data_IF_894452256778
#
_entry.id   IF_894452256778
#
_cell.length_a   1.000
_cell.length_b   1.000
_cell.length_c   1.000
_cell.angle_alpha   90.00
_cell.angle_beta   90.00
_cell.angle_gamma   90.00
#
_symmetry.space_group_name_H-M   'P 1'
#
loop_
_entity.id
_entity.type
_entity.pdbx_description
1 polymer ?
#
# COMPACT_ATOMS: atom_id res chain seq x y z
N UNK A 1 31.15 -10.92 0.99
CA UNK A 1 30.51 -11.47 -0.22
C UNK A 1 29.36 -12.41 -0.11
N UNK A 2 28.09 -10.85 -0.29
CA UNK A 2 26.97 -11.05 -0.50
C UNK A 2 26.43 -12.27 -1.50
N UNK A 3 26.40 -13.33 -1.08
CA UNK A 3 25.29 -14.55 -2.11
C UNK A 3 24.05 -14.00 -2.71
N UNK A 4 23.70 -13.60 -4.26
CA UNK A 4 22.37 -13.01 -4.12
C UNK A 4 21.70 -14.67 -3.96
N UNK A 5 20.20 -14.14 -3.45
CA UNK A 5 19.27 -15.02 -3.32
C UNK A 5 19.26 -16.35 -4.56
N UNK A 6 19.73 -15.92 -6.01
CA UNK A 6 19.83 -16.73 -7.06
C UNK A 6 20.54 -18.02 -7.43
N UNK A 7 21.82 -17.77 -6.46
CA UNK A 7 23.13 -18.55 -6.19
C UNK A 7 22.85 -19.49 -4.89
N UNK A 8 22.00 -19.21 -4.25
CA UNK A 8 21.61 -20.34 -2.67
C UNK A 8 20.71 -20.90 -2.96
N UNK A 9 19.93 -20.71 -4.14
CA UNK A 9 18.55 -21.42 -4.41
C UNK A 9 18.35 -22.55 -5.59
N UNK A 10 19.44 -22.09 -6.27
CA UNK A 10 19.63 -23.37 -7.27
C UNK A 10 19.95 -25.03 -7.13
N UNK A 11 20.92 -24.22 -5.62
CA UNK A 11 20.79 -25.58 -5.10
C UNK A 11 19.91 -26.21 -4.19
N UNK A 12 18.96 -25.87 -3.52
CA UNK A 12 17.77 -25.99 -2.43
C UNK A 12 16.48 -26.31 -2.74
N UNK A 13 16.10 -26.79 -4.38
CA UNK A 13 14.95 -27.09 -4.89
C UNK A 13 13.78 -26.38 -4.32
N UNK A 14 13.76 -24.90 -3.94
CA UNK A 14 12.53 -24.27 -3.86
C UNK A 14 11.94 -23.58 -4.98
N UNK A 15 10.32 -23.63 -4.62
CA UNK A 15 9.36 -23.00 -5.92
C UNK A 15 9.81 -21.84 -6.16
N UNK A 16 9.40 -21.32 -7.38
CA UNK A 16 10.05 -20.01 -8.12
C UNK A 16 8.40 -19.54 -8.53
N UNK A 17 7.96 -18.25 -8.01
CA UNK A 17 6.99 -17.74 -7.99
C UNK A 17 7.24 -16.43 -8.70
N UNK A 18 6.51 -15.71 -9.45
CA UNK A 18 6.50 -14.53 -9.66
C UNK A 18 5.60 -13.34 -9.02
N UNK A 19 5.77 -12.72 -8.00
CA UNK A 19 5.17 -12.16 -7.28
C UNK A 19 4.13 -10.87 -8.28
N UNK A 20 2.80 -10.82 -8.01
CA UNK A 20 1.67 -10.69 -8.84
C UNK A 20 1.22 -8.80 -8.17
N UNK A 21 0.84 -9.56 -7.12
CA UNK A 21 -0.11 -8.25 -6.80
C UNK A 21 -0.15 -8.20 -4.82
N UNK A 22 -0.03 -7.45 -4.20
CA UNK A 22 -0.35 -7.25 -2.63
C UNK A 22 -1.55 -6.47 -2.47
N UNK A 23 -2.91 -6.72 -1.94
CA UNK A 23 -3.64 -6.21 -2.08
C UNK A 23 -4.53 -6.82 -0.30
N UNK A 24 -5.50 -6.30 0.04
CA UNK A 24 -6.79 -6.26 0.99
C UNK A 24 -7.79 -6.61 0.67
N UNK A 25 -8.75 -7.12 1.53
CA UNK A 25 -9.91 -7.74 1.57
C UNK A 25 -10.47 -7.58 2.75
N UNK A 26 -10.75 -6.15 3.21
CA UNK A 26 -11.20 -5.84 4.59
C UNK A 26 -9.85 -5.65 4.90
N UNK A 27 -9.85 -6.63 6.78
CA UNK A 27 -8.48 -6.61 7.48
C UNK A 27 -8.05 -7.97 6.95
N UNK A 28 -8.05 -8.40 6.00
CA UNK A 28 -7.28 -9.49 5.50
C UNK A 28 -5.92 -9.33 4.24
N UNK A 29 -4.69 -9.57 4.86
CA UNK A 29 -3.92 -9.22 3.70
C UNK A 29 -3.58 -10.67 2.85
N UNK A 30 -3.34 -10.23 1.56
CA UNK A 30 -3.15 -11.31 0.34
C UNK A 30 -1.77 -10.99 -0.35
N UNK A 31 -1.16 -11.93 -0.46
CA UNK A 31 0.22 -11.73 -1.81
C UNK A 31 -0.29 -12.87 -2.43
N UNK A 32 -0.42 -12.71 -3.88
CA UNK A 32 -0.97 -13.81 -5.30
C UNK A 32 0.40 -13.33 -5.70
N UNK A 33 0.66 -15.00 -5.84
CA UNK A 33 1.96 -15.31 -6.50
C UNK A 33 1.71 -16.31 -7.72
N UNK A 34 2.41 -15.72 -9.44
CA UNK A 34 2.02 -16.93 -10.46
C UNK A 34 3.23 -18.16 -10.38
N UNK A 35 3.02 -19.13 -10.25
CA UNK A 35 3.47 -20.22 -10.54
C UNK A 35 4.70 -20.16 -11.78
N UNK A 36 5.50 -20.30 -12.10
CA UNK A 36 6.07 -20.50 -13.21
C UNK A 36 6.23 -22.02 -13.83
N UNK A 37 6.11 -22.16 -12.96
CA UNK A 37 6.26 -23.80 -13.28
C UNK A 37 4.34 -24.62 -13.76
N UNK A 38 4.01 -24.92 -13.32
CA UNK A 38 2.59 -24.98 -13.48
C UNK A 38 1.17 -23.94 -13.79
N UNK A 39 1.79 -22.82 -14.06
CA UNK A 39 0.97 -21.62 -14.32
C UNK A 39 -0.25 -21.36 -13.83
N UNK A 40 -0.38 -21.53 -12.86
CA UNK A 40 -1.82 -20.69 -11.66
C UNK A 40 -1.48 -19.47 -10.82
N UNK A 41 -2.04 -19.16 -10.28
CA UNK A 41 -2.26 -18.11 -9.17
C UNK A 41 -1.95 -19.24 -7.78
N UNK A 42 -1.12 -18.51 -7.03
CA UNK A 42 -1.34 -19.00 -5.44
C UNK A 42 -1.03 -17.85 -4.88
N UNK A 43 -1.93 -17.96 -3.76
CA UNK A 43 -1.43 -17.24 -2.63
C UNK A 43 -0.33 -17.91 -1.41
N UNK A 44 0.25 -16.49 -1.00
CA UNK A 44 1.15 -16.98 -0.03
C UNK A 44 0.68 -16.93 1.25
N UNK A 45 1.10 -18.36 1.75
CA UNK A 45 0.37 -18.60 3.71
C UNK A 45 1.35 -17.24 4.22
N UNK A 46 0.79 -16.19 5.08
CA UNK A 46 1.23 -15.46 6.09
C UNK A 46 1.43 -15.89 7.24
N UNK A 47 1.05 -16.73 7.39
CA UNK A 47 1.34 -17.31 8.79
C UNK A 47 2.88 -17.42 9.89
N UNK A 48 3.99 -17.76 9.05
CA UNK A 48 5.28 -17.59 8.66
C UNK A 48 5.64 -17.26 7.44
N UNK A 49 7.16 -17.06 7.47
CA UNK A 49 7.77 -16.29 6.74
C UNK A 49 8.83 -17.17 6.29
N UNK A 50 9.11 -17.72 5.03
CA UNK A 50 9.99 -18.30 4.71
C UNK A 50 10.87 -18.52 3.26
N UNK A 51 10.99 -17.25 2.61
CA UNK A 51 10.89 -16.35 1.66
C UNK A 51 12.70 -16.26 1.30
N UNK A 52 12.66 -16.24 -0.07
CA UNK A 52 14.04 -15.29 -1.04
C UNK A 52 13.32 -14.73 -1.90
N UNK A 53 13.64 -13.45 -1.97
CA UNK A 53 13.26 -12.20 -2.67
C UNK A 53 14.41 -11.86 -4.00
N UNK A 54 13.92 -11.51 -5.68
CA UNK A 54 15.14 -11.42 -6.18
C UNK A 54 15.25 -10.11 -6.13
N UNK A 55 16.51 -9.51 -6.70
CA UNK A 55 16.44 -7.80 -7.07
C UNK A 55 16.13 -7.51 -8.17
N UNK A 56 16.11 -8.31 -9.27
CA UNK A 56 15.25 -7.83 -10.47
C UNK A 56 13.81 -7.78 -10.35
N UNK A 57 12.85 -6.80 -11.28
CA UNK A 57 11.78 -6.07 -10.85
C UNK A 57 11.64 -6.47 -12.73
N UNK A 58 10.70 -7.17 -12.60
CA UNK A 58 9.83 -7.71 -14.62
C UNK A 58 8.55 -7.24 -14.04
N UNK A 59 7.59 -6.98 -15.22
CA UNK A 59 5.96 -6.27 -14.82
C UNK A 59 5.13 -8.25 -14.44
N UNK A 60 4.47 -7.48 -13.81
CA UNK A 60 3.40 -8.43 -13.37
C UNK A 60 2.26 -8.63 -13.80
N UNK A 61 2.38 -8.33 -15.39
CA UNK A 61 1.18 -8.50 -16.35
C UNK A 61 -0.57 -8.01 -15.83
N UNK A 62 -1.06 -8.34 -16.21
CA UNK A 62 -2.68 -7.57 -15.64
C UNK A 62 -3.45 -8.69 -15.68
N UNK A 63 -4.65 -8.61 -14.92
CA UNK A 63 -6.01 -9.28 -14.62
C UNK A 63 -6.91 -8.57 -15.85
N UNK A 64 -7.66 -9.53 -16.64
CA UNK A 64 -8.60 -9.15 -17.78
C UNK A 64 -9.90 -9.86 -16.99
N UNK A 65 -11.06 -9.02 -15.90
CA UNK A 65 -11.71 -9.30 -15.69
C UNK A 65 -11.37 -10.62 -14.33
N UNK A 66 -11.52 -11.94 -13.98
CA UNK A 66 -10.71 -12.94 -13.35
C UNK A 66 -9.57 -13.40 -13.43
N UNK A 67 -9.47 -13.34 -14.68
CA UNK A 67 -8.26 -14.10 -15.33
C UNK A 67 -6.90 -13.16 -14.83
N UNK A 68 -5.57 -13.79 -14.67
CA UNK A 68 -4.94 -13.28 -14.60
C UNK A 68 -3.97 -13.51 -16.06
N UNK A 69 -2.85 -12.61 -16.50
CA UNK A 69 -2.20 -12.98 -18.21
C UNK A 69 -1.07 -12.00 -17.48
N UNK A 70 -0.02 -13.14 -17.79
CA UNK A 70 1.54 -12.80 -17.58
C UNK A 70 1.91 -11.68 -18.51
N UNK A 71 2.54 -11.10 -18.37
CA UNK A 71 3.33 -10.19 -19.02
C UNK A 71 3.92 -10.55 -20.73
N UNK A 72 3.12 -10.28 -21.67
CA UNK A 72 3.60 -11.34 -23.08
C UNK A 72 5.48 -10.52 -23.40
N UNK A 73 5.33 -9.49 -22.90
CA UNK A 73 6.61 -8.75 -22.79
C UNK A 73 8.31 -8.82 -22.46
N UNK A 74 8.02 -9.31 -20.87
CA UNK A 74 8.45 -9.88 -20.17
C UNK A 74 9.59 -8.51 -19.53
N UNK A 75 8.94 -7.20 -19.32
CA UNK A 75 9.79 -5.95 -19.55
C UNK A 75 10.39 -6.08 -17.75
N UNK A 76 11.83 -5.24 -17.95
CA UNK A 76 12.02 -4.37 -16.78
C UNK A 76 11.09 -3.57 -15.99
N UNK A 77 10.70 -3.46 -15.24
CA UNK A 77 10.11 -2.11 -14.53
C UNK A 77 11.16 -1.52 -13.37
N UNK A 78 10.63 0.07 -13.42
CA UNK A 78 11.54 0.50 -11.85
C UNK A 78 10.23 1.35 -11.48
N UNK A 79 10.46 1.40 -10.19
CA UNK A 79 9.38 3.08 -9.64
C UNK A 79 7.81 2.29 -9.91
N UNK A 80 7.39 1.17 -10.77
CA UNK A 80 6.29 0.55 -10.85
C UNK A 80 6.26 -0.97 -11.34
N UNK A 81 4.83 -1.37 -10.73
CA UNK A 81 4.89 -3.09 -10.86
C UNK A 81 4.72 -3.64 -12.17
N UNK A 82 4.04 -2.77 -13.22
CA UNK A 82 3.38 -2.74 -14.38
C UNK A 82 4.17 -1.92 -15.80
N UNK A 83 4.30 -2.81 -16.57
CA UNK A 83 5.13 -1.51 -17.57
C UNK A 83 3.72 -1.08 -18.37
N UNK A 84 4.00 -0.17 -18.91
CA UNK A 84 2.84 0.56 -19.57
C UNK A 84 1.76 0.08 -20.93
N UNK A 85 2.03 -1.59 -21.27
CA UNK A 85 0.93 -1.79 -21.92
C UNK A 85 0.29 -2.91 -21.11
N UNK A 86 1.25 -3.42 -19.93
CA UNK A 86 -0.20 -3.86 -18.42
C UNK A 86 -1.11 -3.17 -18.05
N UNK A 87 -0.68 -2.30 -17.54
CA UNK A 87 -1.31 -1.03 -16.75
C UNK A 87 -2.37 -0.40 -17.93
N UNK A 88 -2.48 -0.31 -19.02
CA UNK A 88 -4.10 0.30 -19.53
C UNK A 88 -4.35 -0.04 -19.43
N UNK A 89 -4.85 -1.67 -18.36
CA UNK A 89 -6.21 -2.04 -17.96
C UNK A 89 -6.79 -0.93 -16.94
N UNK A 90 -5.47 -0.66 -15.99
CA UNK A 90 -5.83 -0.24 -15.09
C UNK A 90 -5.87 1.71 -14.61
N UNK A 91 -4.65 2.53 -15.86
CA UNK A 91 -5.10 3.59 -16.31
C UNK A 91 -4.54 3.73 -18.05
N UNK A 92 -5.16 4.57 -18.58
CA UNK A 92 -4.45 4.18 -19.75
C UNK A 92 -3.27 5.36 -20.03
N UNK A 93 -3.06 6.46 -19.19
CA UNK A 93 -1.91 7.01 -19.64
C UNK A 93 -1.08 7.27 -17.83
N UNK A 94 -0.14 6.73 -18.08
CA UNK A 94 0.64 6.12 -16.22
C UNK A 94 1.27 7.57 -15.36
N UNK A 95 1.27 8.28 -16.34
CA UNK A 95 1.49 9.85 -16.07
C UNK A 95 0.58 10.22 -14.90
N UNK A 96 -0.71 10.29 -15.23
CA UNK A 96 -2.21 10.19 -14.32
C UNK A 96 -2.47 9.37 -13.24
N UNK A 97 -1.39 8.63 -13.04
CA UNK A 97 -1.56 7.68 -11.69
C UNK A 97 -1.31 8.62 -10.55
N UNK A 98 -0.28 9.17 -10.57
CA UNK A 98 -0.59 10.34 -8.69
C UNK A 98 -0.54 11.37 -9.66
N UNK A 99 -1.14 12.15 -10.68
CA UNK A 99 -1.34 13.75 -10.52
C UNK A 99 -2.81 13.36 -11.90
N UNK A 100 -3.58 13.93 -11.52
CA UNK A 100 -4.51 14.02 -12.70
C UNK A 100 -4.42 15.24 -13.76
N UNK A 101 -4.27 14.69 -14.76
CA UNK A 101 -4.26 15.86 -15.68
C UNK A 101 -5.59 16.57 -16.66
N UNK A 102 -6.62 15.63 -15.91
CA UNK A 102 -7.90 16.35 -16.63
C UNK A 102 -9.44 15.65 -15.85
N UNK A 103 -10.15 16.05 -16.04
CA UNK A 103 -11.46 15.59 -15.66
C UNK A 103 -12.06 13.92 -16.47
N UNK A 104 -11.37 13.51 -17.33
CA UNK A 104 -11.98 12.69 -18.04
C UNK A 104 -11.67 12.95 -19.33
N UNK A 105 -12.03 14.39 -19.70
CA UNK A 105 -12.28 14.28 -20.87
C UNK A 105 -10.97 14.10 -21.50
N UNK A 106 -9.70 13.89 -21.39
CA UNK A 106 -8.89 13.75 -22.80
C UNK A 106 -8.45 12.22 -22.55
N UNK A 107 -9.16 11.45 -21.45
CA UNK A 107 -8.38 10.10 -21.15
C UNK A 107 -9.99 9.33 -21.72
N UNK A 108 -10.96 9.80 -21.40
CA UNK A 108 -12.10 9.20 -21.47
C UNK A 108 -13.23 8.01 -20.04
N UNK A 109 -11.59 7.74 -19.15
CA UNK A 109 -11.67 7.33 -18.55
C UNK A 109 -12.86 7.66 -16.84
N UNK A 110 -13.66 6.62 -16.43
CA UNK A 110 -14.92 6.50 -15.85
C UNK A 110 -13.78 6.91 -14.45
N UNK A 111 -13.04 6.35 -13.51
CA UNK A 111 -11.93 6.69 -12.78
C UNK A 111 -12.03 8.23 -12.59
N UNK A 112 -11.67 9.47 -13.58
CA UNK A 112 -11.60 10.70 -13.49
C UNK A 112 -13.03 11.28 -13.24
N UNK A 113 -13.86 11.40 -13.82
CA UNK A 113 -15.23 11.08 -13.66
C UNK A 113 -15.98 10.96 -12.22
N UNK A 114 -15.28 10.34 -11.42
CA UNK A 114 -16.38 9.51 -10.46
C UNK A 114 -16.00 10.64 -9.57
N UNK A 115 -16.50 10.59 -8.49
CA UNK A 115 -16.40 11.33 -7.04
C UNK A 115 -15.38 10.89 -6.40
N UNK A 116 -14.57 11.75 -5.88
CA UNK A 116 -13.60 11.52 -5.20
C UNK A 116 -13.68 12.39 -3.32
N UNK A 117 -13.25 11.33 -2.29
CA UNK A 117 -12.58 11.68 -1.02
C UNK A 117 -11.63 12.30 -1.09
N UNK A 118 -11.63 13.73 -0.28
CA UNK A 118 -9.98 13.92 0.03
C UNK A 118 -10.14 13.58 1.53
N UNK A 119 -9.24 13.15 2.46
CA UNK A 119 -9.51 12.73 3.47
C UNK A 119 -7.94 12.74 4.30
N UNK A 120 -8.36 13.02 5.86
CA UNK A 120 -6.97 13.27 6.35
C UNK A 120 -6.78 11.71 7.22
N UNK A 121 -5.67 11.52 7.21
CA UNK A 121 -5.48 9.78 7.45
C UNK A 121 -4.49 9.89 8.89
N UNK A 122 -4.89 9.14 10.03
CA UNK A 122 -4.19 9.29 11.22
C UNK A 122 -2.98 7.86 11.28
N UNK A 123 -1.85 7.90 11.52
CA UNK A 123 -0.94 6.94 11.93
C UNK A 123 -0.24 7.05 13.07
N UNK A 124 -0.68 6.45 14.32
CA UNK A 124 -0.40 7.09 15.19
C UNK A 124 -0.98 8.55 15.84
N UNK A 125 0.42 9.60 16.09
CA UNK A 125 -0.08 10.89 16.12
C UNK A 125 0.10 11.42 14.79
N UNK A 126 1.10 10.75 13.36
CA UNK A 126 0.90 11.85 12.52
C UNK A 126 -0.21 11.42 11.49
N UNK A 127 -0.15 12.54 10.90
CA UNK A 127 -1.73 12.92 9.96
C UNK A 127 -0.51 12.82 8.34
N UNK A 128 -1.52 12.70 7.85
CA UNK A 128 -1.20 13.04 6.04
C UNK A 128 -3.05 13.16 5.60
N UNK A 129 -2.99 13.85 4.32
CA UNK A 129 -4.13 14.43 3.54
C UNK A 129 -3.72 13.37 2.25
N UNK A 130 -4.45 12.79 2.04
CA UNK A 130 -4.70 11.81 1.01
C UNK A 130 -6.46 12.43 0.21
N UNK A 131 -6.26 11.95 -1.42
CA UNK A 131 -7.79 11.56 -1.69
C UNK A 131 -7.92 10.25 -2.65
N UNK A 132 -8.85 9.88 -2.75
CA UNK A 132 -9.21 8.69 -3.19
C UNK A 132 -10.89 8.78 -3.82
N UNK A 133 -11.04 7.41 -4.45
CA UNK A 133 -12.71 7.29 -4.93
C UNK A 133 -13.30 6.92 -3.79
N UNK A 134 -14.79 7.91 -3.72
CA UNK A 134 -15.49 8.32 -2.01
C UNK A 134 -15.69 6.77 -2.41
N UNK A 135 -16.13 5.34 -2.79
CA UNK A 135 -16.85 4.33 -2.75
C UNK A 135 -15.14 3.43 -2.09
N UNK A 136 -14.34 3.78 -2.25
CA UNK A 136 -12.97 2.80 -1.95
C UNK A 136 -12.72 3.47 -0.77
N UNK A 137 -12.94 4.61 0.40
CA UNK A 137 -11.78 5.26 1.11
C UNK A 137 -11.48 4.31 2.22
N UNK A 138 -12.57 3.06 2.60
CA UNK A 138 -11.99 2.04 4.06
C UNK A 138 -10.74 1.31 3.34
N UNK A 139 -11.04 0.75 2.22
CA UNK A 139 -10.22 -0.34 1.65
C UNK A 139 -8.44 1.00 1.22
N UNK A 140 -9.03 2.06 0.65
CA UNK A 140 -7.77 2.77 0.46
C UNK A 140 -6.74 2.98 1.76
N UNK A 141 -7.64 3.39 2.98
CA UNK A 141 -6.63 3.84 4.40
C UNK A 141 -6.17 2.22 5.19
N UNK A 142 -7.13 1.00 4.91
CA UNK A 142 -6.53 -0.22 5.22
C UNK A 142 -5.28 -0.29 4.81
N UNK A 143 -5.11 -0.41 3.17
CA UNK A 143 -3.97 -0.94 2.24
C UNK A 143 -2.69 0.49 2.69
N UNK A 144 -3.06 1.43 3.15
CA UNK A 144 -2.05 2.26 3.81
C UNK A 144 -1.68 2.12 5.00
N UNK A 145 -2.36 1.51 6.13
CA UNK A 145 -2.08 1.46 7.26
C UNK A 145 -2.56 2.07 8.35
N UNK A 146 -3.34 2.71 8.08
CA UNK A 146 -4.01 4.08 8.48
C UNK A 146 -4.87 3.94 10.28
N UNK A 147 -4.68 4.39 11.26
CA UNK A 147 -5.49 3.94 12.55
C UNK A 147 -6.76 4.43 12.74
N UNK A 148 -6.99 5.86 11.92
CA UNK A 148 -8.23 6.67 12.07
C UNK A 148 -8.25 7.19 10.79
N UNK A 149 -9.64 7.87 9.95
CA UNK A 149 -9.81 9.05 9.13
C UNK A 149 -10.66 9.81 9.36
N UNK A 150 -10.77 10.88 8.96
CA UNK A 150 -11.52 11.71 8.53
C UNK A 150 -11.60 12.19 7.12
N UNK A 151 -13.04 12.02 6.91
CA UNK A 151 -13.13 12.88 5.37
C UNK A 151 -13.69 13.84 5.50
N UNK A 152 -12.25 14.71 5.15
CA UNK A 152 -12.33 16.46 4.71
C UNK A 152 -13.48 16.96 3.83
N UNK A 153 -14.20 16.08 2.81
CA UNK A 153 -15.20 16.45 1.83
C UNK A 153 -14.88 15.67 0.66
N UNK A 154 -15.86 15.61 -0.29
CA UNK A 154 -16.11 15.37 -1.40
C UNK A 154 -16.15 15.86 -2.55
N UNK A 155 -15.64 15.00 -3.77
CA UNK A 155 -15.35 16.13 -4.58
C UNK A 155 -16.36 15.73 -6.07
N UNK A 156 -16.32 16.25 -6.84
CA UNK A 156 -17.07 15.39 -8.27
C UNK A 156 -16.29 15.37 -9.43
N UNK A 157 -15.12 15.08 -9.33
CA UNK A 157 -14.19 15.11 -10.05
C UNK A 157 -12.40 14.37 -9.61
N UNK A 158 -11.54 13.98 -10.13
CA UNK A 158 -10.50 13.05 -9.75
C UNK A 158 -9.75 14.28 -9.23
N UNK A 159 -9.53 15.17 -10.48
CA UNK A 159 -9.00 16.58 -10.21
C UNK A 159 -8.67 17.82 -9.14
N UNK A 160 -10.54 18.05 -9.28
CA UNK A 160 -10.94 18.97 -8.51
C UNK A 160 -10.44 18.22 -6.93
N UNK A 161 -10.83 16.70 -6.39
CA UNK A 161 -10.14 16.57 -5.23
C UNK A 161 -8.58 16.50 -4.52
N UNK A 162 -7.91 16.04 -6.21
CA UNK A 162 -6.34 16.94 -6.44
C UNK A 162 -6.36 18.12 -5.57
N UNK A 163 -6.50 18.32 -6.41
CA UNK A 163 -6.36 20.65 -5.89
C UNK A 163 -6.66 20.51 -4.73
N UNK A 164 -7.99 20.07 -4.13
CA UNK A 164 -8.42 20.64 -2.90
C UNK A 164 -7.01 19.59 -1.77
N UNK A 165 -6.67 18.60 -1.65
CA UNK A 165 -5.82 17.76 -1.53
C UNK A 165 -4.71 18.73 -1.40
N UNK A 166 -3.90 19.49 -2.48
CA UNK A 166 -2.52 20.06 -2.15
C UNK A 166 -3.31 21.19 -1.74
N UNK A 167 -3.95 21.60 -1.68
CA UNK A 167 -4.28 22.86 -0.88
C UNK A 167 -4.42 22.75 0.53
N UNK A 168 -4.81 21.80 1.29
CA UNK A 168 -5.51 21.30 2.54
C UNK A 168 -4.05 21.08 3.23
N UNK A 169 -3.24 20.30 2.42
CA UNK A 169 -1.80 19.87 2.38
C UNK A 169 -0.56 21.17 2.81
N UNK A 170 -0.94 21.97 1.67
CA UNK A 170 -0.28 23.62 1.88
C UNK A 170 -0.70 23.91 2.95
N UNK A 171 -1.94 24.69 2.77
CA UNK A 171 -2.76 25.48 4.18
C UNK A 171 -2.50 24.91 5.88
N UNK A 172 -2.55 23.29 5.95
CA UNK A 172 -2.04 22.79 7.06
C UNK A 172 -1.02 22.71 7.76
N UNK A 173 0.02 22.72 6.40
CA UNK A 173 1.30 22.01 6.99
C UNK A 173 1.31 19.87 6.95
N UNK A 174 0.61 19.70 6.23
CA UNK A 174 0.10 18.19 6.74
C UNK A 174 0.78 17.14 5.57
N UNK A 175 1.31 16.53 5.08
CA UNK A 175 2.21 15.98 4.22
C UNK A 175 1.55 15.26 2.97
N UNK A 176 1.22 15.43 2.26
CA UNK A 176 0.55 13.87 1.11
C UNK A 176 1.55 12.19 1.24
N UNK A 177 2.46 12.54 1.78
CA UNK A 177 3.16 11.38 1.83
C UNK A 177 3.85 11.23 3.08
N UNK A 178 3.85 10.59 4.27
CA UNK A 178 4.80 9.65 5.06
C UNK A 178 5.98 8.72 4.05
N UNK A 179 7.32 8.89 4.28
CA UNK A 179 8.00 7.66 4.18
C UNK A 179 8.02 6.39 5.01
N UNK A 180 7.74 5.42 4.61
CA UNK A 180 7.11 3.95 5.83
C UNK A 180 8.12 4.31 6.60
N UNK A 181 9.49 3.88 6.92
CA UNK A 181 10.58 4.26 8.03
C UNK A 181 9.76 5.25 8.65
N UNK A 182 9.57 6.60 8.48
CA UNK A 182 8.94 7.18 9.74
C UNK A 182 7.65 6.92 10.24
N UNK A 183 6.98 5.89 9.50
CA UNK A 183 5.56 5.58 10.51
C UNK A 183 5.56 3.72 11.27
N UNK A 184 7.05 3.63 10.96
CA UNK A 184 7.53 2.06 11.37
C UNK A 184 7.59 2.50 12.93
N UNK A 185 8.13 3.12 13.43
CA UNK A 185 8.21 3.79 15.21
C UNK A 185 6.56 3.13 15.16
N UNK A 186 5.78 4.13 14.84
CA UNK A 186 4.15 4.23 15.20
C UNK A 186 3.51 2.37 15.51
N UNK A 187 4.03 1.31 15.16
CA UNK A 187 3.41 0.37 14.79
C UNK A 187 3.99 -0.62 15.89
N UNK A 188 5.14 0.09 17.12
CA UNK A 188 5.58 -0.11 18.24
C UNK A 188 4.30 -0.51 19.04
N UNK A 189 3.03 0.97 19.13
CA UNK A 189 2.69 1.05 20.05
C UNK A 189 0.95 1.39 19.72
N UNK A 190 0.10 0.48 20.59
CA UNK A 190 -0.98 1.01 20.45
C UNK A 190 -1.77 2.72 20.28
N UNK A 191 -2.61 2.34 18.89
CA UNK A 191 -2.99 3.25 18.59
C UNK A 191 -3.69 4.46 19.94
N UNK A 192 -3.24 5.71 20.44
CA UNK A 192 -3.77 6.39 21.11
C UNK A 192 -4.86 7.09 20.53
N UNK A 193 -6.44 6.51 20.23
CA UNK A 193 -7.73 6.98 20.01
C UNK A 193 -7.99 8.74 20.88
N UNK A 194 -7.88 8.50 22.28
CA UNK A 194 -8.07 9.91 22.51
C UNK A 194 -7.56 11.00 21.82
N UNK A 195 -6.00 10.93 21.74
CA UNK A 195 -5.16 11.98 21.03
C UNK A 195 -5.48 12.20 19.49
N UNK A 196 -5.97 10.59 18.97
CA UNK A 196 -6.19 10.92 17.58
C UNK A 196 -7.67 11.83 17.26
N UNK A 197 -8.58 11.53 18.36
CA UNK A 197 -9.59 12.28 17.96
C UNK A 197 -9.69 13.86 18.75
N UNK A 198 -8.83 14.52 19.35
CA UNK A 198 -7.97 15.67 20.12
C UNK A 198 -7.79 16.33 18.34
N UNK A 199 -6.39 16.04 17.95
CA UNK A 199 -6.57 16.49 16.59
C UNK A 199 -6.88 16.30 15.37
N UNK A 200 -7.96 15.44 15.53
CA UNK A 200 -8.96 15.63 14.33
C UNK A 200 -9.75 16.51 14.64
N UNK A 201 -10.19 16.89 15.60
CA UNK A 201 -11.34 18.08 16.20
C UNK A 201 -10.26 19.19 16.06
N UNK A 202 -9.42 19.66 16.06
CA UNK A 202 -8.39 20.39 15.63
C UNK A 202 -8.57 20.60 14.38
N UNK A 203 -8.01 19.68 13.94
CA UNK A 203 -7.63 19.70 12.16
C UNK A 203 -9.32 20.03 11.45
N UNK A 204 -10.63 19.15 12.08
CA UNK A 204 -11.57 20.01 11.62
C UNK A 204 -12.36 21.26 11.52
N UNK A 205 -12.19 21.94 12.63
CA UNK A 205 -12.33 23.27 12.64
C UNK A 205 -11.92 24.02 11.42
N UNK A 206 -10.02 23.93 11.69
CA UNK A 206 -9.75 24.56 10.69
C UNK A 206 -10.31 24.46 9.05
N UNK A 207 -10.46 23.10 9.10
CA UNK A 207 -10.88 22.74 7.60
C UNK A 207 -12.39 23.69 7.47
N UNK A 208 -13.41 23.83 8.46
CA UNK A 208 -14.36 24.63 8.55
C UNK A 208 -13.88 26.14 8.37
N UNK A 209 -13.15 26.62 9.14
CA UNK A 209 -12.82 28.22 8.70
C UNK A 209 -11.98 28.47 7.68
N UNK A 210 -11.27 27.72 6.97
CA UNK A 210 -10.40 28.21 6.20
C UNK A 210 -10.59 27.90 4.73
N UNK A 211 -11.29 26.04 4.58
CA UNK A 211 -12.00 25.84 3.72
C UNK A 211 -13.23 25.76 3.21
N UNK A 212 -13.99 25.77 4.24
CA UNK A 212 -15.48 25.75 4.49
C UNK A 212 -15.49 24.55 4.02
N UNK A 213 -15.15 23.35 4.48
CA UNK A 213 -15.27 21.93 4.62
C UNK A 213 -15.95 21.39 5.82
N UNK A 214 -16.75 20.60 6.05
CA UNK A 214 -17.24 19.63 6.50
C UNK A 214 -16.74 18.36 6.99
N UNK A 215 -16.32 18.51 7.56
CA UNK A 215 -15.65 16.73 8.14
C UNK A 215 -16.72 15.75 8.55
N UNK A 216 -16.37 14.50 7.96
CA UNK A 216 -16.77 13.02 8.48
C UNK A 216 -16.34 13.21 10.04
N UNK A 217 -17.32 12.55 11.18
CA UNK A 217 -16.37 12.09 12.32
C UNK A 217 -15.60 11.21 11.63
N UNK A 218 -14.75 10.95 13.31
CA UNK A 218 -13.35 10.04 12.90
C UNK A 218 -13.96 8.70 12.72
N UNK A 219 -13.42 8.06 11.69
CA UNK A 219 -13.89 6.67 11.57
C UNK A 219 -12.68 5.92 11.76
N UNK A 220 -12.63 4.87 12.71
CA UNK A 220 -10.95 3.70 13.36
C UNK A 220 -11.05 2.57 12.97
N UNK A 221 -9.70 2.41 12.26
CA UNK A 221 -9.08 0.94 11.91
C UNK A 221 -8.69 0.30 12.77
N UNK A 222 -9.58 -0.67 13.53
CA UNK A 222 -8.74 -1.61 14.26
C UNK A 222 -8.61 -3.01 13.89
N UNK A 223 -9.28 -3.86 12.98
CA UNK A 223 -9.34 -4.66 12.54
C UNK A 223 -7.91 -5.40 12.12
N UNK A 224 -6.31 -4.54 11.81
CA UNK A 224 -5.25 -5.16 11.43
C UNK A 224 -5.03 -6.64 12.32
N UNK A 225 -4.32 -7.85 11.36
CA UNK A 225 -4.53 -8.65 11.85
C UNK A 225 -2.38 -8.80 12.39
N UNK A 226 -2.23 -7.79 13.74
CA UNK A 226 -1.51 -7.02 13.95
C UNK A 226 -1.74 -7.04 16.10
N UNK A 227 -1.02 -8.06 16.45
CA UNK A 227 -1.15 -7.16 17.64
C UNK A 227 -0.07 -5.94 18.60
N UNK A 228 -0.86 -5.68 18.61
CA UNK A 228 0.03 -4.08 19.38
C UNK A 228 -0.51 -4.10 21.03
N UNK A 229 0.65 -3.38 21.72
CA UNK A 229 1.85 -2.73 22.07
C UNK A 229 2.49 -3.76 21.00
N UNK A 230 3.61 -4.41 20.37
CA UNK A 230 5.05 -5.02 19.99
C UNK A 230 5.88 -5.00 21.06
N UNK A 231 6.36 -6.29 21.62
CA UNK A 231 7.09 -6.66 22.52
C UNK A 231 8.79 -6.19 21.64
N UNK A 232 9.18 -5.34 20.93
CA UNK A 232 10.08 -4.84 20.43
C UNK A 232 10.25 -4.14 19.45
N UNK A 233 10.56 -2.72 19.07
CA UNK A 233 11.17 -1.73 18.36
C UNK A 233 11.16 -2.81 16.84
N UNK A 234 10.40 -2.43 15.67
CA UNK A 234 10.61 -3.10 14.64
C UNK A 234 11.61 -2.74 13.68
N UNK A 235 12.72 -3.38 13.34
CA UNK A 235 13.53 -2.83 12.16
C UNK A 235 13.35 -3.25 10.46
N UNK A 236 13.16 -2.20 9.94
CA UNK A 236 12.97 -2.09 8.65
C UNK A 236 14.34 -2.80 8.04
N UNK A 237 13.65 -3.81 6.91
CA UNK A 237 14.91 -4.65 6.27
C UNK A 237 14.24 -4.78 4.77
N UNK A 238 15.68 -5.04 4.06
CA UNK A 238 15.74 -4.24 2.50
C UNK A 238 14.66 -5.54 2.02
N UNK A 239 13.63 -5.23 0.88
CA UNK A 239 12.73 -5.69 0.41
C UNK A 239 13.43 -7.33 -0.32
N UNK A 240 14.56 -7.12 -0.73
CA UNK A 240 15.74 -8.38 -1.24
C UNK A 240 16.22 -9.82 -0.09
N UNK A 241 17.01 -10.59 -1.20
CA UNK A 241 17.16 -11.22 0.13
C UNK A 241 16.10 -12.38 0.55
N UNK A 242 16.85 -12.99 1.49
CA UNK A 242 16.36 -14.33 2.35
C UNK A 242 14.98 -13.51 3.64
N UNK A 243 14.20 -14.36 3.71
CA UNK A 243 13.49 -13.71 5.14
C UNK A 243 12.79 -14.84 5.54
N UNK A 244 12.95 -15.03 6.96
CA UNK A 244 12.93 -15.98 7.62
C UNK A 244 12.29 -15.76 8.91
N UNK A 245 11.30 -16.53 8.94
CA UNK A 245 10.71 -15.94 11.00
C UNK A 245 9.17 -16.48 10.88
N UNK A 246 8.59 -16.12 12.13
CA UNK A 246 7.25 -16.13 12.54
C UNK A 246 6.91 -14.71 12.29
N UNK A 247 5.20 -14.95 11.59
CA UNK A 247 4.68 -13.44 11.36
C UNK A 247 4.33 -13.01 12.55
N UNK A 248 4.63 -11.95 13.00
CA UNK A 248 3.80 -11.13 14.66
C UNK A 248 2.73 -10.28 14.08
N UNK A 249 2.19 -9.87 12.54
CA UNK A 249 1.33 -9.26 11.88
C UNK A 249 1.51 -8.72 11.04
N UNK A 250 0.76 -7.86 10.16
CA UNK A 250 0.17 -7.40 8.78
C UNK A 250 -0.19 -6.01 9.08
N UNK A 251 0.44 -4.50 8.58
CA UNK A 251 -0.63 -3.67 8.78
C UNK A 251 -0.04 -2.65 7.91
N UNK A 252 -0.91 -2.51 6.75
CA UNK A 252 -1.05 -1.18 5.59
C UNK A 252 0.23 -2.39 4.67
N UNK A 253 1.13 -1.46 4.47
CA UNK A 253 1.92 -2.19 3.62
C UNK A 253 3.40 -3.27 4.09
N UNK A 254 3.20 -3.54 5.65
CA UNK A 254 4.12 -4.46 5.47
C UNK A 254 3.58 -5.39 6.48
N UNK A 255 4.60 -6.46 6.62
CA UNK A 255 4.67 -7.52 7.23
C UNK A 255 5.84 -7.79 8.11
N UNK A 256 5.66 -7.75 9.50
CA UNK A 256 6.22 -7.74 10.97
C UNK A 256 6.53 -9.01 11.02
N UNK A 257 8.05 -9.83 11.02
CA UNK A 257 8.11 -10.78 11.89
C UNK A 257 9.15 -10.94 12.47
N UNK A 258 9.63 -12.03 12.81
CA UNK A 258 10.14 -12.07 14.58
C UNK A 258 11.43 -13.91 13.95
N UNK A 259 12.87 -12.61 13.92
CA UNK A 259 13.97 -13.26 13.72
C UNK A 259 15.30 -12.57 14.26
N UNK A 260 15.27 -12.88 15.87
CA UNK A 260 16.30 -11.73 16.19
C UNK A 260 16.36 -10.55 16.58
N UNK A 261 14.58 -10.72 16.89
CA UNK A 261 14.17 -9.21 17.07
C UNK A 261 13.07 -9.17 16.03
N UNK A 262 12.10 -8.31 16.33
CA UNK A 262 11.24 -7.71 15.11
C UNK A 262 11.73 -7.01 13.58
N UNK A 263 11.02 -7.82 12.93
CA UNK A 263 11.39 -7.12 11.64
C UNK A 263 10.32 -6.67 10.70
N UNK A 264 10.66 -5.74 10.14
CA UNK A 264 9.48 -5.31 9.05
C UNK A 264 10.23 -5.31 7.79
N UNK A 265 9.24 -6.12 6.90
CA UNK A 265 9.32 -6.18 5.13
C UNK A 265 8.41 -5.27 4.73
N UNK A 266 8.37 -4.30 3.86
CA UNK A 266 8.12 -3.68 3.04
C UNK A 266 6.96 -4.68 2.36
N UNK A 267 5.94 -5.62 2.55
CA UNK A 267 5.46 -6.71 1.57
C UNK A 267 4.76 -5.44 0.20
N UNK A 268 4.53 -4.87 0.31
CA UNK A 268 3.83 -4.10 -0.73
C UNK A 268 5.14 -4.15 -2.23
N UNK A 269 6.09 -4.03 -1.87
CA UNK A 269 6.75 -3.50 -2.74
C UNK A 269 7.80 -4.88 -3.54
N UNK A 270 6.94 -5.97 -2.74
CA UNK A 270 7.59 -7.59 -3.62
C UNK A 270 6.85 -7.53 -4.74
N UNK A 271 5.60 -7.06 -5.12
CA UNK A 271 5.20 -7.44 -6.36
C UNK A 271 6.42 -7.14 -7.34
N UNK A 272 6.11 -7.21 -8.63
CA UNK A 272 7.11 -7.48 -9.73
C UNK A 272 8.47 -8.23 -9.81
N UNK A 273 8.73 -9.28 -8.55
CA UNK A 273 10.18 -9.90 -7.74
C UNK A 273 9.59 -10.92 -8.09
N UNK A 274 10.87 -12.06 -7.94
CA UNK A 274 10.72 -13.64 -8.06
C UNK A 274 10.74 -13.76 -6.49
N UNK A 275 9.73 -14.57 -6.78
CA UNK A 275 9.76 -15.34 -4.81
C UNK A 275 9.90 -16.64 -5.15
N UNK A 276 10.84 -17.24 -4.36
CA UNK A 276 11.58 -18.43 -3.74
C UNK A 276 11.02 -18.91 -2.35
N UNK A 277 9.69 -19.85 -2.69
CA UNK A 277 9.44 -19.90 -1.00
C UNK A 277 10.31 -21.51 -0.39
N UNK A 278 10.01 -21.70 -0.11
CA UNK A 278 10.95 -22.62 0.82
C UNK A 278 10.49 -23.62 1.96
#
# INVERSE_FOLDING_TARGET
MFVTADRLMSANGGRAYHAVTFYWEGYTPHLLLYSLKERVIEELDLTSLSIGISDEQMCTGSFRGEMYRPCPFRRHVEGFDQCEFCSRTLIPIQKCLFDPICDGEICGWDLCRREHSVYIAFYGEKAKVGMTSSVRISERLIEQGADAYIVAGTFPSRRAAREMEKRIGSGLGIPQTHRYIEILDELQFAPNFSLIDERASVISSVLWEKFGLSPSPVTRLEGYPIAQPLDGKPVYTDVTGFHEGRIVGVKGKVILYRKDGIKALNIAAVPSRIVHVL
#
